data_IF_756652974942
#
_entry.id   IF_756652974942
#
_cell.length_a   1.000
_cell.length_b   1.000
_cell.length_c   1.000
_cell.angle_alpha   90.00
_cell.angle_beta   90.00
_cell.angle_gamma   90.00
#
_symmetry.space_group_name_H-M   'P 1'
#
loop_
_entity.id
_entity.type
_entity.pdbx_description
1 polymer ?
#
# COMPACT_ATOMS: atom_id res chain seq x y z
N UNK A 1 -62.49 -3.20 34.92
CA UNK A 1 -61.68 -3.04 36.50
C UNK A 1 -60.38 -2.14 35.34
N UNK A 2 -60.19 -0.99 35.67
CA UNK A 2 -59.12 -0.38 36.37
C UNK A 2 -57.73 -0.74 36.24
N UNK A 3 -56.97 0.24 35.81
CA UNK A 3 -57.00 1.80 35.91
C UNK A 3 -55.79 1.92 35.04
N UNK A 4 -55.74 3.76 34.62
CA UNK A 4 -55.82 4.96 34.49
C UNK A 4 -54.24 5.18 35.10
N UNK A 5 -53.50 6.25 34.61
CA UNK A 5 -52.77 7.62 35.08
C UNK A 5 -51.32 7.22 35.60
N UNK A 6 -50.44 8.33 35.19
CA UNK A 6 -49.65 9.54 35.84
C UNK A 6 -47.77 9.16 35.69
N UNK A 7 -47.82 10.77 35.29
CA UNK A 7 -46.24 11.03 35.80
C UNK A 7 -45.46 10.63 34.89
N UNK A 8 -44.74 12.27 34.10
CA UNK A 8 -44.42 13.79 33.92
C UNK A 8 -43.39 13.19 34.91
N UNK A 9 -42.05 14.32 34.49
CA UNK A 9 -41.21 15.25 34.82
C UNK A 9 -40.01 14.65 35.60
N UNK A 10 -38.77 15.43 35.30
CA UNK A 10 -37.87 16.13 36.18
C UNK A 10 -37.20 15.66 37.11
N UNK A 11 -35.70 15.01 36.97
CA UNK A 11 -34.65 15.71 38.13
C UNK A 11 -33.62 15.70 37.48
N UNK A 12 -32.61 16.61 36.70
CA UNK A 12 -31.66 17.17 36.78
C UNK A 12 -30.45 16.28 38.71
N UNK A 13 -29.66 15.73 38.23
CA UNK A 13 -28.37 15.64 38.70
C UNK A 13 -27.71 15.60 37.46
N UNK A 14 -26.46 16.57 37.44
CA UNK A 14 -26.04 17.43 38.07
C UNK A 14 -24.75 16.52 38.67
N UNK A 15 -23.33 15.94 38.08
CA UNK A 15 -22.12 16.14 38.21
C UNK A 15 -21.36 16.07 37.11
N UNK A 16 -20.76 17.57 36.90
CA UNK A 16 -20.08 18.17 37.70
C UNK A 16 -18.82 17.59 38.61
N UNK A 17 -17.60 16.99 37.79
CA UNK A 17 -16.76 16.74 38.54
C UNK A 17 -15.23 16.95 37.38
N UNK A 18 -14.87 18.24 37.26
CA UNK A 18 -13.56 18.93 37.94
C UNK A 18 -12.59 19.24 36.20
N UNK A 19 -12.43 19.96 35.71
CA UNK A 19 -11.23 20.21 34.55
C UNK A 19 -10.25 19.54 35.25
N UNK A 20 -10.03 18.46 34.62
CA UNK A 20 -7.97 17.73 35.00
C UNK A 20 -6.96 19.10 34.43
N UNK A 21 -6.62 19.90 35.38
CA UNK A 21 -5.67 20.76 35.36
C UNK A 21 -4.30 20.48 34.68
N UNK A 22 -4.11 21.12 33.83
CA UNK A 22 -2.34 20.68 32.99
C UNK A 22 -1.59 21.47 33.70
N UNK A 23 -0.88 19.73 34.20
CA UNK A 23 0.35 21.00 34.55
C UNK A 23 1.61 20.92 33.40
N UNK A 24 1.84 21.78 33.38
CA UNK A 24 2.45 22.42 33.16
C UNK A 24 4.17 22.11 33.12
N UNK A 25 4.88 21.32 32.38
CA UNK A 25 6.50 21.25 32.87
C UNK A 25 7.15 22.86 32.68
N UNK A 26 7.69 23.05 34.00
CA UNK A 26 8.28 24.40 34.13
C UNK A 26 9.92 24.18 33.60
N UNK A 27 10.32 24.21 32.41
CA UNK A 27 11.77 24.26 31.86
C UNK A 27 12.69 25.27 32.71
N UNK A 28 13.33 24.50 33.29
CA UNK A 28 14.54 25.33 34.52
C UNK A 28 15.22 25.62 33.02
N UNK A 29 15.96 26.93 32.83
CA UNK A 29 16.96 27.46 32.44
C UNK A 29 17.97 27.55 33.48
N UNK A 30 18.62 26.88 32.88
CA UNK A 30 20.70 27.24 33.87
C UNK A 30 21.78 25.90 33.93
N UNK A 31 22.42 25.61 32.85
CA UNK A 31 23.22 24.94 32.87
C UNK A 31 24.25 24.55 31.65
N UNK A 32 25.31 25.48 31.87
CA UNK A 32 26.42 25.41 30.14
C UNK A 32 26.95 24.35 30.91
N UNK A 33 26.65 22.92 30.06
CA UNK A 33 27.43 21.53 30.22
C UNK A 33 28.79 22.18 29.49
N UNK A 34 30.14 22.49 29.65
CA UNK A 34 31.50 22.09 29.09
C UNK A 34 31.67 20.92 28.98
N UNK A 35 31.35 20.12 27.70
CA UNK A 35 31.88 18.94 27.73
C UNK A 35 33.25 18.65 26.79
N UNK A 36 34.37 19.34 27.39
CA UNK A 36 35.77 18.94 27.10
C UNK A 36 35.76 17.48 26.76
N UNK A 37 35.63 17.36 25.00
CA UNK A 37 36.38 16.03 24.14
C UNK A 37 37.66 16.28 24.10
N UNK A 38 38.11 14.97 25.41
CA UNK A 38 39.49 14.28 25.80
C UNK A 38 39.05 13.34 24.38
N UNK A 39 40.51 13.97 23.28
CA UNK A 39 40.56 12.97 22.34
C UNK A 39 41.75 11.62 22.90
N UNK A 40 41.53 10.67 22.46
CA UNK A 40 42.27 9.70 23.03
C UNK A 40 42.27 8.28 22.37
N UNK A 41 41.97 8.26 21.25
CA UNK A 41 43.73 7.25 20.39
C UNK A 41 42.89 5.85 20.94
N UNK A 42 42.26 5.02 20.63
CA UNK A 42 42.08 3.25 20.44
C UNK A 42 42.07 2.82 18.82
N UNK A 43 43.44 3.22 18.02
CA UNK A 43 43.04 2.35 16.76
C UNK A 43 43.51 0.99 17.10
N UNK A 44 43.06 -0.01 16.86
CA UNK A 44 43.50 -1.32 17.15
C UNK A 44 42.03 -2.37 16.13
N UNK A 45 42.24 -2.75 15.28
CA UNK A 45 41.83 -4.18 14.77
C UNK A 45 40.63 -4.71 14.69
N UNK A 46 39.60 -4.66 13.87
CA UNK A 46 38.69 -5.57 12.92
C UNK A 46 39.38 -5.27 11.47
N UNK A 47 39.80 -6.77 11.48
CA UNK A 47 39.83 -7.42 10.32
C UNK A 47 38.63 -7.35 8.83
N UNK A 48 38.56 -6.74 7.89
CA UNK A 48 37.98 -6.70 6.93
C UNK A 48 38.51 -7.95 5.87
N UNK A 49 37.76 -9.15 6.00
CA UNK A 49 38.52 -10.13 4.52
C UNK A 49 38.15 -9.04 3.58
N UNK A 50 39.15 -9.11 2.68
CA UNK A 50 39.30 -8.76 0.97
C UNK A 50 38.70 -9.74 -0.05
N UNK A 51 37.40 -9.62 -0.25
CA UNK A 51 37.09 -10.79 -1.46
C UNK A 51 37.81 -10.00 -3.12
N UNK A 52 38.55 -10.32 -3.11
CA UNK A 52 39.49 -10.19 -4.50
C UNK A 52 38.96 -10.12 -5.40
N UNK A 53 38.23 -9.35 -6.29
CA UNK A 53 37.58 -9.65 -7.30
C UNK A 53 38.58 -9.10 -8.35
N UNK A 54 39.43 -9.16 -9.42
CA UNK A 54 40.68 -9.03 -10.53
C UNK A 54 39.84 -8.57 -11.33
N UNK A 55 40.07 -6.99 -11.56
CA UNK A 55 39.74 -6.37 -12.45
C UNK A 55 41.05 -6.07 -13.39
N UNK A 56 41.84 -7.12 -14.15
CA UNK A 56 42.51 -6.56 -14.85
C UNK A 56 42.93 -5.41 -15.54
N UNK A 57 43.02 -4.53 -15.33
CA UNK A 57 43.94 -2.86 -15.77
C UNK A 57 44.62 -3.06 -16.85
N UNK A 58 44.24 -2.81 -18.26
CA UNK A 58 44.66 -2.88 -19.46
C UNK A 58 45.35 -1.03 -19.66
N UNK A 59 46.05 -0.71 -18.69
CA UNK A 59 46.47 0.80 -19.58
C UNK A 59 46.52 0.93 -20.84
N UNK A 60 45.70 1.66 -21.77
CA UNK A 60 46.40 2.30 -22.87
C UNK A 60 46.31 3.94 -22.31
N UNK A 61 48.00 4.61 -22.19
CA UNK A 61 47.66 6.27 -22.84
C UNK A 61 47.45 6.30 -23.58
N UNK A 62 46.62 7.66 -24.41
CA UNK A 62 46.68 8.29 -25.14
C UNK A 62 46.44 9.88 -24.95
N UNK A 63 47.37 10.50 -24.82
CA UNK A 63 47.17 12.32 -25.23
C UNK A 63 46.79 12.53 -26.44
N UNK A 64 45.72 12.64 -26.49
CA UNK A 64 45.40 13.56 -27.49
C UNK A 64 44.73 15.44 -26.60
N UNK A 65 45.51 16.59 -27.77
CA UNK A 65 45.66 17.85 -27.23
C UNK A 65 44.61 18.35 -27.85
N UNK A 66 44.08 19.31 -27.01
CA UNK A 66 42.40 20.27 -26.84
C UNK A 66 42.88 20.90 -28.61
N UNK A 67 41.69 21.36 -29.00
CA UNK A 67 41.33 22.12 -30.04
C UNK A 67 39.76 22.71 -29.51
N UNK A 68 40.03 24.23 -28.85
CA UNK A 68 38.87 24.82 -28.82
C UNK A 68 38.25 25.53 -30.19
N UNK A 69 36.95 24.91 -30.65
CA UNK A 69 36.33 25.56 -31.36
C UNK A 69 34.90 26.16 -30.90
N UNK A 70 34.64 27.31 -29.92
CA UNK A 70 33.26 28.21 -29.63
C UNK A 70 32.42 28.23 -30.60
N UNK A 71 31.33 27.66 -31.24
CA UNK A 71 30.56 27.83 -31.94
C UNK A 71 28.96 28.04 -31.26
N UNK A 72 28.99 29.81 -31.23
CA UNK A 72 27.86 30.04 -30.39
C UNK A 72 26.17 29.41 -31.23
N UNK A 73 25.99 28.35 -30.95
CA UNK A 73 24.21 28.34 -31.39
C UNK A 73 23.60 28.88 -30.23
N UNK A 74 22.70 29.63 -30.90
CA UNK A 74 21.31 30.02 -30.16
C UNK A 74 20.40 29.66 -29.80
N UNK A 75 19.92 29.80 -28.61
CA UNK A 75 18.61 28.91 -28.44
C UNK A 75 17.48 29.46 -28.89
N UNK A 76 17.06 28.27 -29.71
CA UNK A 76 15.58 29.33 -30.71
C UNK A 76 14.68 28.85 -29.59
N UNK A 77 13.75 30.14 -28.73
CA UNK A 77 12.27 29.89 -28.19
C UNK A 77 11.74 29.54 -29.11
N UNK A 78 11.33 28.11 -29.02
CA UNK A 78 9.76 28.04 -29.49
C UNK A 78 8.88 29.00 -28.81
N UNK A 79 8.31 29.56 -29.47
CA UNK A 79 7.07 30.58 -29.24
C UNK A 79 5.86 29.56 -29.17
N UNK A 80 5.10 29.27 -27.74
CA UNK A 80 3.91 28.76 -27.94
C UNK A 80 3.49 29.66 -28.40
N UNK A 81 2.11 29.49 -29.21
CA UNK A 81 1.07 30.51 -29.56
C UNK A 81 0.30 30.87 -28.20
N UNK A 82 0.13 32.57 -28.07
CA UNK A 82 -0.36 32.99 -26.85
C UNK A 82 -2.29 32.31 -27.40
N UNK A 83 -3.18 32.02 -26.15
CA UNK A 83 -4.68 31.70 -26.17
C UNK A 83 -4.79 33.02 -26.90
N UNK A 84 -5.86 33.05 -27.84
CA UNK A 84 -6.76 34.25 -27.74
C UNK A 84 -8.16 34.60 -26.84
N UNK A 85 -7.94 35.77 -26.72
CA UNK A 85 -9.06 36.02 -25.75
C UNK A 85 -10.62 35.60 -26.70
N UNK A 86 -11.02 35.08 -25.58
CA UNK A 86 -12.69 34.53 -25.46
C UNK A 86 -13.55 35.80 -25.27
N UNK A 87 -14.13 36.50 -26.84
CA UNK A 87 -15.29 37.01 -26.59
C UNK A 87 -16.65 36.33 -25.65
N UNK A 88 -17.37 37.28 -25.32
CA UNK A 88 -18.65 37.08 -24.21
C UNK A 88 -19.58 36.43 -25.23
N UNK A 89 -20.02 35.07 -25.78
CA UNK A 89 -21.35 34.46 -26.56
C UNK A 89 -22.16 34.83 -25.53
N UNK A 90 -23.14 35.76 -25.83
CA UNK A 90 -24.84 35.93 -25.51
C UNK A 90 -25.20 34.74 -25.17
N UNK A 91 -26.15 34.26 -24.33
CA UNK A 91 -27.05 32.60 -24.96
C UNK A 91 -28.41 32.81 -26.08
N UNK A 92 -28.45 32.73 -26.84
CA UNK A 92 -29.21 32.17 -27.41
C UNK A 92 -30.18 31.21 -27.09
N UNK A 93 -31.86 31.48 -26.97
CA UNK A 93 -33.05 30.79 -26.99
C UNK A 93 -33.24 28.95 -27.24
N UNK A 94 -33.47 28.32 -26.31
CA UNK A 94 -33.25 27.22 -27.00
C UNK A 94 -34.39 26.55 -27.58
N UNK A 95 -34.39 26.08 -28.92
CA UNK A 95 -35.67 25.67 -29.79
C UNK A 95 -35.60 24.30 -29.35
N UNK A 96 -37.00 23.86 -28.97
CA UNK A 96 -36.81 22.07 -28.53
C UNK A 96 -36.62 21.71 -30.28
N UNK A 97 -35.60 20.49 -29.99
CA UNK A 97 -35.47 19.84 -31.26
C UNK A 97 -36.80 18.77 -30.91
N UNK A 98 -36.92 18.37 -32.60
CA UNK A 98 -37.64 17.15 -32.72
C UNK A 98 -37.59 15.79 -32.59
N UNK A 99 -38.09 14.80 -31.86
CA UNK A 99 -37.96 13.30 -30.85
C UNK A 99 -37.48 12.40 -32.55
N UNK A 100 -36.12 11.87 -31.93
CA UNK A 100 -35.40 11.19 -33.08
C UNK A 100 -36.53 9.60 -33.09
N UNK A 101 -37.00 8.96 -33.73
CA UNK A 101 -37.66 7.67 -33.78
C UNK A 101 -36.48 7.14 -32.85
N UNK A 102 -37.07 6.16 -31.72
CA UNK A 102 -36.55 5.02 -31.27
C UNK A 102 -36.12 3.85 -32.64
N UNK A 103 -34.68 3.58 -32.99
CA UNK A 103 -34.57 2.07 -33.10
C UNK A 103 -34.94 0.94 -32.23
N UNK A 104 -36.31 -0.03 -32.72
CA UNK A 104 -36.16 -1.10 -31.76
C UNK A 104 -35.32 -1.69 -32.05
N UNK A 105 -34.65 -2.01 -30.52
CA UNK A 105 -33.98 -3.18 -30.60
C UNK A 105 -34.39 -4.59 -30.69
N UNK A 106 -33.89 -5.20 -31.74
CA UNK A 106 -34.49 -6.65 -31.91
C UNK A 106 -33.99 -7.87 -30.98
N UNK A 107 -34.35 -8.45 -30.23
CA UNK A 107 -34.59 -9.33 -29.53
C UNK A 107 -32.95 -10.17 -30.18
N UNK A 108 -31.82 -11.02 -29.18
CA UNK A 108 -31.17 -11.48 -29.79
C UNK A 108 -31.64 -12.74 -30.15
N UNK A 109 -31.46 -12.91 -32.05
CA UNK A 109 -32.00 -14.36 -32.28
C UNK A 109 -31.05 -15.27 -31.03
N UNK A 110 -31.86 -16.53 -31.22
CA UNK A 110 -31.05 -17.75 -30.40
C UNK A 110 -30.60 -18.27 -31.68
N UNK A 111 -28.73 -18.44 -31.71
CA UNK A 111 -28.21 -19.13 -33.20
C UNK A 111 -28.07 -20.44 -32.18
N UNK A 112 -28.48 -21.65 -32.57
CA UNK A 112 -28.49 -22.96 -32.39
C UNK A 112 -26.94 -23.65 -32.30
N UNK A 113 -26.15 -22.64 -32.47
CA UNK A 113 -25.11 -23.41 -32.64
C UNK A 113 -23.60 -22.41 -32.42
N UNK A 114 -23.64 -22.08 -31.05
CA UNK A 114 -22.61 -21.96 -30.21
C UNK A 114 -22.07 -23.06 -29.59
N UNK A 115 -21.33 -23.84 -29.84
CA UNK A 115 -20.69 -24.58 -29.51
C UNK A 115 -19.77 -24.26 -28.45
N UNK A 116 -20.10 -23.75 -27.05
CA UNK A 116 -19.23 -23.24 -25.87
C UNK A 116 -18.14 -24.55 -25.96
N UNK A 117 -17.11 -24.46 -25.92
CA UNK A 117 -16.47 -25.25 -25.48
C UNK A 117 -16.00 -24.70 -23.78
N UNK A 118 -16.07 -26.38 -23.53
CA UNK A 118 -15.74 -26.15 -22.25
C UNK A 118 -14.09 -25.55 -21.56
N UNK A 119 -13.83 -24.54 -21.86
CA UNK A 119 -12.70 -24.08 -21.65
C UNK A 119 -12.80 -22.47 -20.70
N UNK A 120 -13.94 -22.27 -19.85
CA UNK A 120 -14.10 -21.73 -19.09
C UNK A 120 -13.47 -21.87 -17.89
N UNK A 121 -12.10 -21.09 -17.64
CA UNK A 121 -11.42 -21.25 -16.47
C UNK A 121 -12.37 -20.52 -15.16
N UNK A 122 -12.87 -21.37 -14.75
CA UNK A 122 -13.67 -21.08 -13.24
C UNK A 122 -13.10 -20.00 -12.46
N UNK A 123 -13.32 -19.28 -11.91
CA UNK A 123 -12.67 -18.42 -10.86
C UNK A 123 -12.33 -19.43 -9.56
N UNK A 124 -11.23 -19.49 -9.54
CA UNK A 124 -11.11 -20.51 -8.29
C UNK A 124 -11.92 -20.41 -7.58
N UNK A 125 -12.60 -21.54 -7.24
CA UNK A 125 -13.65 -21.26 -5.29
C UNK A 125 -12.31 -20.56 -4.32
N UNK A 126 -13.21 -20.03 -4.06
CA UNK A 126 -12.46 -19.25 -2.33
C UNK A 126 -11.97 -20.27 -1.31
N UNK A 127 -10.92 -20.53 -0.99
CA UNK A 127 -10.39 -21.17 -0.33
C UNK A 127 -11.01 -21.25 1.00
N UNK A 128 -10.63 -22.76 1.70
CA UNK A 128 -11.57 -22.95 2.95
C UNK A 128 -11.03 -22.57 3.50
N UNK A 129 -11.24 -21.40 4.88
CA UNK A 129 -11.04 -21.28 6.05
C UNK A 129 -10.70 -23.06 7.25
N UNK A 130 -9.53 -22.73 7.81
CA UNK A 130 -9.23 -23.62 8.02
C UNK A 130 -8.80 -23.57 10.07
N UNK A 131 -8.74 -22.30 10.32
CA UNK A 131 -8.59 -21.70 11.66
C UNK A 131 -8.84 -19.71 11.40
N UNK A 132 -8.93 -19.60 12.55
CA UNK A 132 -8.69 -17.67 12.63
C UNK A 132 -7.99 -17.79 14.03
N UNK A 133 -7.30 -16.39 14.02
CA UNK A 133 -6.51 -15.91 15.10
C UNK A 133 -6.22 -14.55 14.88
N UNK A 134 -6.91 -14.03 15.86
CA UNK A 134 -7.75 -12.32 15.70
C UNK A 134 -8.20 -12.37 14.25
N UNK A 135 -8.00 -11.56 14.09
CA UNK A 135 -8.42 -10.67 12.83
C UNK A 135 -7.72 -11.08 11.53
N UNK A 136 -6.49 -12.13 11.68
CA UNK A 136 -6.09 -13.18 10.66
C UNK A 136 -6.85 -14.75 10.30
N UNK A 137 -7.03 -15.30 9.46
CA UNK A 137 -7.79 -16.45 8.95
C UNK A 137 -6.70 -17.69 7.98
N UNK A 138 -6.33 -18.17 8.80
CA UNK A 138 -5.68 -19.24 8.15
C UNK A 138 -6.81 -20.14 6.71
N UNK A 139 -6.12 -19.85 5.30
CA UNK A 139 -7.18 -20.07 4.28
C UNK A 139 -6.14 -21.13 3.41
N UNK A 140 -6.82 -22.66 3.17
CA UNK A 140 -6.46 -23.19 2.27
C UNK A 140 -7.04 -23.51 1.32
N UNK A 141 -6.47 -24.05 -0.13
CA UNK A 141 -7.04 -23.65 -1.41
C UNK A 141 -6.32 -25.06 -2.12
N UNK A 142 -6.59 -26.08 -2.47
CA UNK A 142 -5.77 -27.06 -3.59
C UNK A 142 -6.09 -26.65 -5.01
N UNK A 143 -5.23 -25.87 -5.73
CA UNK A 143 -5.24 -25.12 -7.10
C UNK A 143 -5.37 -26.81 -7.87
N UNK A 144 -5.87 -26.99 -9.19
CA UNK A 144 -6.05 -27.54 -10.26
C UNK A 144 -5.04 -28.56 -10.42
N UNK A 145 -4.77 -30.06 -10.37
CA UNK A 145 -3.40 -30.64 -10.53
C UNK A 145 -2.71 -29.94 -9.71
N UNK A 146 -2.82 -29.64 -8.38
CA UNK A 146 -1.50 -29.63 -7.02
C UNK A 146 -1.53 -30.98 -6.42
N UNK A 147 -0.67 -31.52 -5.92
CA UNK A 147 -0.78 -32.91 -5.24
C UNK A 147 -1.03 -32.49 -3.64
N UNK A 148 -0.35 -31.11 -3.45
CA UNK A 148 -1.04 -30.82 -1.87
C UNK A 148 -1.66 -29.58 -1.78
N UNK A 149 -2.36 -29.09 -0.77
CA UNK A 149 -3.30 -27.73 -0.65
C UNK A 149 -2.46 -27.22 0.09
N UNK A 150 -2.56 -25.86 -0.64
CA UNK A 150 -1.90 -24.82 -0.11
C UNK A 150 -2.59 -23.50 0.71
N UNK A 151 -2.07 -23.62 1.21
CA UNK A 151 -2.93 -22.83 2.75
C UNK A 151 -2.00 -20.74 2.87
N UNK A 152 -2.55 -20.01 2.94
CA UNK A 152 -2.34 -19.02 3.36
C UNK A 152 -2.60 -18.25 4.45
N UNK A 153 -2.26 -17.64 4.83
CA UNK A 153 -2.32 -16.63 6.13
C UNK A 153 -2.85 -15.10 5.59
N UNK A 154 -4.54 -14.78 6.18
CA UNK A 154 -4.86 -13.76 5.12
C UNK A 154 -5.35 -12.79 6.39
N UNK A 155 -5.55 -11.24 6.10
CA UNK A 155 -6.43 -10.67 6.77
C UNK A 155 -6.24 -9.22 5.78
N UNK A 156 -8.15 -9.18 5.36
CA UNK A 156 -8.24 -8.11 4.53
C UNK A 156 -8.49 -7.02 5.74
N UNK A 157 -8.58 -5.49 4.65
CA UNK A 157 -8.95 -4.73 6.15
C UNK A 157 -9.24 -3.26 5.11
N UNK A 158 -9.98 -2.33 5.70
CA UNK A 158 -10.07 -1.09 5.29
C UNK A 158 -10.17 0.02 5.46
N UNK A 159 -9.73 1.10 4.71
CA UNK A 159 -9.09 2.04 5.58
C UNK A 159 -10.27 3.14 6.03
N UNK A 160 -9.77 3.43 7.74
CA UNK A 160 -11.09 3.94 8.40
C UNK A 160 -11.60 5.65 7.83
N UNK A 161 -10.08 6.24 7.59
CA UNK A 161 -10.82 7.64 6.15
C UNK A 161 -11.33 7.46 4.64
N UNK A 162 -11.31 6.04 4.16
CA UNK A 162 -11.32 6.01 3.06
C UNK A 162 -11.95 4.91 2.50
N UNK A 163 -13.45 4.31 3.09
CA UNK A 163 -14.25 2.67 3.25
C UNK A 163 -14.00 2.40 1.90
N UNK A 164 -13.99 2.97 0.61
CA UNK A 164 -13.84 2.62 -0.61
C UNK A 164 -12.29 1.99 -1.40
N UNK A 165 -11.75 2.20 0.18
CA UNK A 165 -9.90 1.83 0.12
C UNK A 165 -9.75 0.83 0.67
N UNK A 166 -9.59 -0.81 0.13
CA UNK A 166 -9.12 -1.90 0.91
C UNK A 166 -8.21 -2.63 0.70
N UNK A 167 -7.57 -3.08 1.36
CA UNK A 167 -6.31 -4.00 1.13
C UNK A 167 -6.78 -5.61 1.75
N UNK A 168 -6.21 -6.92 1.22
CA UNK A 168 -5.93 -8.01 0.95
C UNK A 168 -4.19 -8.15 1.60
N UNK A 169 -3.71 -8.34 3.08
CA UNK A 169 -2.50 -9.06 3.46
C UNK A 169 -2.44 -10.77 3.16
N UNK A 170 -1.51 -11.20 2.75
CA UNK A 170 -1.41 -12.75 2.56
C UNK A 170 -0.05 -13.10 2.74
N UNK A 171 0.22 -13.68 3.45
CA UNK A 171 1.18 -14.60 3.72
C UNK A 171 1.45 -16.02 3.74
N UNK A 172 2.26 -16.40 2.46
CA UNK A 172 2.24 -17.86 2.22
C UNK A 172 3.79 -18.03 2.99
N UNK A 173 3.93 -20.25 2.77
CA UNK A 173 5.08 -20.60 2.68
C UNK A 173 5.33 -21.10 1.47
N UNK A 174 6.26 -20.72 0.48
CA UNK A 174 6.52 -21.71 -0.88
C UNK A 174 6.38 -23.32 -0.72
N UNK A 175 5.93 -24.03 -2.08
CA UNK A 175 5.59 -25.89 -1.66
C UNK A 175 7.41 -25.90 -1.37
N UNK A 176 8.01 -25.41 -1.71
CA UNK A 176 9.28 -26.67 -1.24
C UNK A 176 10.29 -25.67 0.55
N UNK A 177 9.17 -25.12 1.01
CA UNK A 177 9.25 -23.89 2.43
C UNK A 177 10.92 -23.64 2.62
N UNK A 178 11.25 -22.90 1.33
CA UNK A 178 12.48 -22.48 1.38
C UNK A 178 12.17 -21.36 1.87
N UNK A 179 11.37 -20.34 1.36
CA UNK A 179 10.81 -19.10 1.34
C UNK A 179 9.68 -18.59 1.68
N UNK A 180 9.34 -17.78 2.54
CA UNK A 180 7.80 -16.70 3.22
C UNK A 180 7.67 -15.69 2.24
N UNK A 181 6.36 -15.44 1.89
CA UNK A 181 6.47 -14.57 1.29
C UNK A 181 4.92 -13.81 1.86
N UNK A 182 5.50 -12.32 1.77
CA UNK A 182 4.25 -11.63 2.34
C UNK A 182 3.80 -10.65 0.81
N UNK A 183 2.62 -11.18 0.22
CA UNK A 183 2.01 -10.48 -0.77
C UNK A 183 0.79 -9.24 -0.33
N UNK A 184 0.55 -8.54 -0.85
CA UNK A 184 -0.45 -7.70 -0.36
C UNK A 184 -1.13 -6.99 -1.88
N UNK A 185 -2.48 -7.39 -1.18
CA UNK A 185 -3.21 -6.95 -3.01
C UNK A 185 -3.72 -5.52 -2.40
N UNK A 186 -3.38 -4.60 -3.32
CA UNK A 186 -4.01 -2.81 -3.24
C UNK A 186 -4.84 -2.96 -3.91
N UNK A 187 -5.74 -1.53 -4.10
CA UNK A 187 -6.98 -1.66 -4.64
C UNK A 187 -6.12 -1.24 -6.26
N UNK A 188 -6.99 -1.11 -7.27
CA UNK A 188 -6.43 -0.26 -8.67
C UNK A 188 -6.54 1.04 -8.62
N UNK A 189 -5.85 2.14 -9.12
CA UNK A 189 -5.54 3.38 -9.21
C UNK A 189 -4.22 3.83 -8.59
N UNK A 190 -3.70 2.43 -7.91
CA UNK A 190 -2.23 3.26 -7.11
C UNK A 190 -1.24 3.71 -8.06
N UNK A 191 -0.54 4.23 -7.30
CA UNK A 191 0.62 5.19 -7.80
C UNK A 191 1.90 4.29 -7.68
N UNK A 192 2.31 3.45 -9.11
CA UNK A 192 2.95 2.52 -9.23
C UNK A 192 4.76 2.86 -8.92
N UNK A 193 4.82 4.21 -9.52
CA UNK A 193 6.64 4.39 -9.23
C UNK A 193 6.60 4.47 -7.58
N UNK A 194 5.81 5.26 -6.63
CA UNK A 194 5.54 5.24 -4.96
C UNK A 194 5.89 3.81 -4.45
N UNK A 195 4.92 2.81 -4.93
CA UNK A 195 5.17 1.71 -4.57
C UNK A 195 3.95 1.72 -3.52
N UNK A 196 3.65 0.35 -2.59
CA UNK A 196 3.08 0.45 -1.23
C UNK A 196 4.16 0.32 -0.27
N UNK A 197 4.18 1.60 0.36
CA UNK A 197 4.41 2.01 2.01
C UNK A 197 4.51 1.09 3.10
N UNK A 198 4.98 0.81 3.87
CA UNK A 198 5.19 -0.10 5.15
C UNK A 198 5.75 0.59 6.59
N UNK A 199 4.48 1.07 7.73
CA UNK A 199 5.43 1.10 8.54
C UNK A 199 4.50 0.36 9.66
N UNK A 200 5.55 0.07 10.68
CA UNK A 200 5.06 -1.07 11.89
C UNK A 200 5.00 -0.17 12.98
N UNK A 201 4.35 -0.16 13.99
CA UNK A 201 4.22 0.24 15.11
C UNK A 201 4.93 1.96 15.37
N UNK A 202 4.49 2.99 14.12
CA UNK A 202 5.01 3.90 14.13
C UNK A 202 6.69 4.18 13.57
N UNK A 203 7.42 3.09 13.35
CA UNK A 203 8.54 2.67 12.75
C UNK A 203 8.51 2.42 10.83
N UNK A 204 9.17 3.43 10.48
CA UNK A 204 9.19 3.18 8.74
C UNK A 204 10.09 2.19 8.45
N UNK A 205 9.75 0.93 7.84
CA UNK A 205 10.15 0.04 7.41
C UNK A 205 10.56 0.18 5.44
N UNK A 206 9.96 0.76 4.95
CA UNK A 206 10.04 0.78 3.64
C UNK A 206 8.91 0.83 2.79
N UNK A 207 9.15 0.51 1.58
CA UNK A 207 8.45 0.31 0.19
C UNK A 207 8.62 -0.56 -0.14
N UNK A 208 7.52 -1.54 -0.75
CA UNK A 208 7.67 -2.43 -1.95
C UNK A 208 6.88 -2.30 -2.94
N UNK A 209 7.66 -2.37 -3.98
CA UNK A 209 7.32 -2.24 -5.56
C UNK A 209 6.05 -3.29 -5.55
N UNK A 210 4.74 -2.61 -6.46
CA UNK A 210 3.83 -3.42 -7.20
C UNK A 210 4.74 -4.29 -8.52
N UNK A 211 4.37 -5.64 -8.17
CA UNK A 211 5.13 -6.42 -9.14
C UNK A 211 4.14 -6.78 -10.86
N UNK A 212 2.94 -6.53 -10.40
CA UNK A 212 1.69 -6.92 -11.39
C UNK A 212 0.71 -6.36 -11.09
N UNK A 213 -0.46 -5.95 -11.76
CA UNK A 213 -1.97 -6.25 -11.73
C UNK A 213 -2.92 -6.46 -12.31
N UNK A 214 -3.86 -6.90 -11.86
CA UNK A 214 -4.89 -7.99 -12.31
C UNK A 214 -6.39 -6.96 -12.40
N UNK A 215 -7.21 -7.58 -13.04
CA UNK A 215 -8.78 -7.05 -12.69
C UNK A 215 -9.11 -6.67 -11.45
N UNK A 216 -8.49 -7.27 -10.03
CA UNK A 216 -8.87 -7.23 -8.81
C UNK A 216 -7.89 -6.87 -8.12
N UNK A 217 -7.01 -6.48 -8.64
CA UNK A 217 -5.59 -5.13 -8.16
C UNK A 217 -4.41 -5.49 -8.06
N UNK A 218 -3.89 -4.60 -7.56
CA UNK A 218 -2.34 -4.84 -7.81
C UNK A 218 -1.67 -5.25 -6.64
N UNK A 219 -0.60 -5.72 -7.25
CA UNK A 219 -0.05 -7.04 -6.04
C UNK A 219 1.28 -6.95 -5.69
N UNK A 220 1.25 -6.45 -4.67
CA UNK A 220 3.39 -6.18 -4.05
C UNK A 220 3.91 -7.17 -3.15
N UNK A 221 4.52 -7.78 -3.44
CA UNK A 221 5.22 -9.19 -3.10
C UNK A 221 6.67 -8.87 -2.62
N UNK A 222 7.15 -9.28 -1.35
CA UNK A 222 8.59 -9.74 -0.94
C UNK A 222 8.59 -10.73 0.11
N UNK A 223 10.07 -11.20 -0.61
CA UNK A 223 10.58 -12.66 0.68
C UNK A 223 9.92 -11.53 2.58
N UNK A 224 9.45 -12.35 3.19
CA UNK A 224 9.25 -12.37 4.64
C UNK A 224 10.74 -12.34 5.06
N UNK A 225 11.43 -11.91 4.99
CA UNK A 225 13.09 -12.06 5.74
C UNK A 225 13.16 -12.83 7.22
N UNK A 226 13.90 -13.14 7.52
CA UNK A 226 13.71 -12.89 9.12
C UNK A 226 13.61 -11.81 10.12
N UNK A 227 14.14 -10.88 9.72
CA UNK A 227 13.90 -9.52 10.49
C UNK A 227 12.74 -9.05 10.37
N UNK A 228 11.93 -9.12 9.13
CA UNK A 228 10.54 -8.09 8.73
C UNK A 228 9.41 -9.49 9.73
N UNK A 229 9.87 -10.82 9.26
CA UNK A 229 9.18 -11.46 10.29
C UNK A 229 8.88 -11.68 11.74
N UNK A 230 9.92 -11.39 12.17
CA UNK A 230 10.52 -10.99 13.30
C UNK A 230 9.08 -9.47 14.01
N UNK A 231 9.77 -8.68 13.15
CA UNK A 231 8.82 -7.60 13.25
C UNK A 231 7.24 -7.32 13.54
N UNK A 232 6.78 -8.38 12.36
CA UNK A 232 5.35 -8.79 12.31
C UNK A 232 5.14 -9.54 13.84
N UNK A 233 5.83 -10.52 14.38
CA UNK A 233 5.93 -11.38 15.06
C UNK A 233 5.33 -10.60 16.27
N UNK A 234 6.04 -9.39 16.58
CA UNK A 234 6.02 -8.68 17.94
C UNK A 234 5.23 -7.08 17.63
N UNK A 235 5.03 -6.93 16.82
CA UNK A 235 4.15 -5.79 16.45
C UNK A 235 2.98 -6.08 16.77
N UNK A 236 2.36 -4.56 17.03
CA UNK A 236 0.61 -4.63 17.37
C UNK A 236 -0.31 -4.21 15.70
N UNK A 237 0.49 -3.45 15.27
CA UNK A 237 -0.14 -3.05 14.73
C UNK A 237 0.80 -2.39 12.92
N UNK A 238 0.22 -2.69 11.61
CA UNK A 238 1.22 -2.62 10.43
C UNK A 238 0.67 -2.02 10.05
N UNK A 239 0.97 -0.23 9.16
CA UNK A 239 -0.01 0.81 8.64
C UNK A 239 0.45 0.54 7.04
N UNK A 240 0.36 0.07 6.76
CA UNK A 240 0.10 0.07 4.94
C UNK A 240 -0.46 1.05 4.01
N UNK A 241 0.45 1.89 3.14
CA UNK A 241 0.51 3.13 2.76
C UNK A 241 0.42 2.65 0.89
N UNK A 242 -1.22 3.02 0.68
CA UNK A 242 -1.06 3.48 -0.61
C UNK A 242 -1.20 4.86 -1.22
N UNK A 243 -0.71 4.95 -2.27
CA UNK A 243 -0.56 6.04 -3.21
C UNK A 243 -1.73 6.11 -4.31
N UNK A 244 -2.54 7.31 -3.97
CA UNK A 244 -3.23 7.50 -5.51
C UNK A 244 -2.52 8.94 -6.33
N UNK A 245 -2.00 9.95 -5.88
CA UNK A 245 -0.88 10.77 -5.99
C UNK A 245 0.14 10.82 -5.29
N UNK A 246 1.28 11.75 -5.73
CA UNK A 246 2.41 11.82 -5.50
C UNK A 246 2.53 12.22 -3.76
N UNK A 247 1.07 13.30 -3.62
CA UNK A 247 0.81 13.91 -2.41
C UNK A 247 0.00 13.55 -1.49
N UNK A 248 -0.93 12.69 -1.69
CA UNK A 248 -1.75 11.80 -1.09
C UNK A 248 -1.60 10.12 -0.40
N UNK A 249 -1.13 10.14 0.51
CA UNK A 249 -1.01 8.95 1.11
C UNK A 249 -2.15 8.48 2.04
N UNK A 250 -2.35 7.26 1.42
CA UNK A 250 -3.84 6.84 2.67
C UNK A 250 -3.39 5.73 3.30
N UNK A 251 -2.91 6.04 4.52
CA UNK A 251 -2.66 4.69 5.39
C UNK A 251 -3.83 4.16 5.76
N UNK A 252 -3.70 2.94 5.95
CA UNK A 252 -4.88 1.52 6.32
C UNK A 252 -3.83 0.58 7.13
N UNK A 253 -4.62 0.33 8.59
CA UNK A 253 -3.74 -0.20 9.44
C UNK A 253 -4.38 -1.64 9.68
N UNK A 254 -3.25 -2.44 9.64
CA UNK A 254 -3.87 -4.09 9.38
C UNK A 254 -3.21 -4.39 11.29
N UNK A 255 -3.68 -5.30 11.81
CA UNK A 255 -4.14 -5.95 13.37
C UNK A 255 -2.58 -6.84 13.12
N UNK A 256 -1.76 -6.59 13.77
CA UNK A 256 -0.58 -8.02 13.68
C UNK A 256 -0.74 -8.94 15.17
N UNK A 257 -1.92 -8.36 15.94
CA UNK A 257 -2.44 -9.74 16.85
C UNK A 257 -2.66 -10.81 16.45
N UNK A 258 -2.60 -12.00 16.73
CA UNK A 258 -2.65 -13.14 16.15
C UNK A 258 -2.12 -13.82 14.95
N UNK A 259 -0.98 -12.93 14.13
CA UNK A 259 -0.06 -12.71 13.37
C UNK A 259 1.49 -14.15 13.66
N UNK A 260 1.50 -14.14 14.88
CA UNK A 260 2.43 -15.18 14.81
C UNK A 260 2.13 -16.60 15.40
N UNK A 261 0.61 -16.88 15.97
CA UNK A 261 -0.13 -18.02 16.02
C UNK A 261 -0.46 -18.58 14.76
N UNK A 262 -1.36 -17.49 13.77
CA UNK A 262 -1.61 -17.77 12.47
C UNK A 262 -0.08 -18.26 11.61
N UNK A 263 0.49 -17.89 11.31
CA UNK A 263 2.13 -18.03 11.11
C UNK A 263 1.88 -19.22 11.02
N UNK A 264 2.72 -19.87 12.31
CA UNK A 264 3.02 -20.80 13.00
C UNK A 264 1.96 -22.27 12.55
N UNK A 265 0.38 -21.52 12.74
CA UNK A 265 -0.15 -22.39 11.98
C UNK A 265 -0.16 -23.25 10.43
N UNK A 266 0.54 -22.16 9.90
CA UNK A 266 0.68 -22.79 8.07
C UNK A 266 1.66 -23.97 8.09
N UNK A 267 1.38 -24.77 7.28
CA UNK A 267 1.90 -26.05 7.38
C UNK A 267 3.04 -25.87 6.27
#
# INVERSE_FOLDING_TARGET
MKNALSGRSARRTLYDKGPISAAVPRFSRGGAFHFRWAASTIAAMIRYPEVSMGFRSLARSLLVTASIAAAATTPVFAQQPAPSPATPTTPAPATPAPAAPALAQQPPAANPNIQVTPGQTQPQAPGTVKSNHGAWSVVCDKPAGAATEQCALMQNVIAEDRPEVGLSVVVLKTADRKSKILRVLAPLGVLLPNGLGLNVDGKDIGRAYFVRCFADGCYAEVVLEDELLKTFRSGAQATFIVFQTPEEGIGIPVDLKGFAEGFDALP
#
